data_IF_757954826044
#
_entry.id   IF_757954826044
#
_cell.length_a   1.000
_cell.length_b   1.000
_cell.length_c   1.000
_cell.angle_alpha   90.00
_cell.angle_beta   90.00
_cell.angle_gamma   90.00
#
_symmetry.space_group_name_H-M   'P 1'
#
loop_
_entity.id
_entity.type
_entity.pdbx_description
1 polymer ?
#
# COMPACT_ATOMS: atom_id res chain seq x y z
N UNK A 1 19.49 8.59 28.71
CA UNK A 1 19.18 7.30 29.82
C UNK A 1 18.30 7.78 30.59
N UNK A 2 17.12 7.08 30.60
CA UNK A 2 16.16 6.85 32.17
C UNK A 2 15.35 5.96 31.23
N UNK A 3 15.04 4.90 32.14
CA UNK A 3 14.59 3.57 31.84
C UNK A 3 13.19 3.61 33.09
N UNK A 4 12.09 3.48 32.53
CA UNK A 4 11.38 2.79 33.19
C UNK A 4 10.61 1.62 33.16
N UNK A 5 10.85 0.31 33.65
CA UNK A 5 10.41 -1.07 33.74
C UNK A 5 9.14 -0.97 34.56
N UNK A 6 8.36 -1.84 34.89
CA UNK A 6 7.25 -2.23 35.58
C UNK A 6 6.14 -3.21 35.38
N UNK A 7 7.00 -4.68 35.22
CA UNK A 7 5.79 -5.92 34.97
C UNK A 7 4.82 -5.83 36.06
N UNK A 8 3.66 -5.72 35.79
CA UNK A 8 2.61 -6.95 36.93
C UNK A 8 1.71 -7.58 36.25
N UNK A 9 1.42 -8.88 36.34
CA UNK A 9 0.75 -9.98 36.04
C UNK A 9 -0.27 -10.28 36.81
N UNK A 10 -1.55 -10.86 36.53
CA UNK A 10 -2.85 -10.41 37.38
C UNK A 10 -3.15 -11.71 38.08
N UNK A 11 -4.79 -11.61 38.73
CA UNK A 11 -5.49 -12.77 38.76
C UNK A 11 -6.43 -12.74 37.32
N UNK A 12 -6.90 -14.09 37.92
CA UNK A 12 -8.25 -15.23 36.81
C UNK A 12 -9.81 -15.07 37.05
N UNK A 13 -9.93 -15.55 36.03
CA UNK A 13 -11.51 -15.93 35.66
C UNK A 13 -12.49 -15.13 35.31
N UNK A 14 -13.16 -15.38 34.38
CA UNK A 14 -13.66 -16.85 33.69
C UNK A 14 -14.76 -16.36 32.44
N UNK A 15 -14.96 -17.82 31.68
CA UNK A 15 -16.07 -17.77 31.16
C UNK A 15 -16.35 -17.20 29.79
N UNK A 16 -16.47 -18.62 28.75
CA UNK A 16 -17.69 -18.74 27.50
C UNK A 16 -16.98 -17.75 26.30
N UNK A 17 -16.26 -18.34 25.04
CA UNK A 17 -17.12 -19.57 24.09
C UNK A 17 -16.23 -19.92 23.14
N UNK A 18 -16.05 -20.92 23.30
CA UNK A 18 -15.66 -21.97 22.03
C UNK A 18 -16.14 -22.24 20.61
N UNK A 19 -15.94 -21.67 19.68
CA UNK A 19 -16.80 -21.87 18.56
C UNK A 19 -15.67 -23.10 17.83
N UNK A 20 -15.82 -24.36 18.05
CA UNK A 20 -14.86 -25.49 17.32
C UNK A 20 -16.18 -25.07 15.73
N UNK A 21 -15.25 -25.25 14.75
CA UNK A 21 -15.93 -25.17 13.26
C UNK A 21 -14.92 -26.49 13.17
N UNK A 22 -16.18 -27.96 12.92
CA UNK A 22 -15.42 -28.78 12.39
C UNK A 22 -16.58 -29.47 11.17
N UNK A 23 -16.20 -29.71 10.13
CA UNK A 23 -16.59 -30.69 8.82
C UNK A 23 -17.99 -30.55 8.77
N UNK A 24 -18.28 -30.36 7.18
CA UNK A 24 -19.13 -31.40 6.40
C UNK A 24 -17.99 -31.38 5.03
N UNK A 25 -18.09 -32.46 4.98
CA UNK A 25 -17.38 -33.29 3.47
C UNK A 25 -18.72 -33.43 2.23
N UNK A 26 -18.25 -33.15 0.61
CA UNK A 26 -19.16 -34.00 0.23
C UNK A 26 -20.71 -33.29 -0.37
N UNK A 27 -20.98 -32.39 -1.63
CA UNK A 27 -21.13 -32.74 -2.86
C UNK A 27 -21.03 -32.48 -3.82
N UNK A 28 -20.54 -32.63 -5.03
CA UNK A 28 -20.83 -32.75 -6.34
C UNK A 28 -21.95 -32.62 -6.94
N UNK A 29 -21.76 -32.14 -7.89
CA UNK A 29 -22.13 -32.37 -9.60
C UNK A 29 -21.45 -31.25 -10.34
N UNK A 30 -20.71 -32.84 -11.46
CA UNK A 30 -19.98 -32.32 -12.68
C UNK A 30 -20.61 -31.38 -13.47
N UNK A 31 -19.92 -30.55 -14.36
CA UNK A 31 -19.63 -29.72 -15.82
C UNK A 31 -18.45 -29.26 -15.69
N UNK A 32 -17.51 -29.64 -15.79
CA UNK A 32 -16.41 -28.78 -16.60
C UNK A 32 -15.15 -29.79 -17.26
N UNK A 33 -14.96 -30.36 -18.34
CA UNK A 33 -13.83 -31.37 -19.10
C UNK A 33 -12.91 -29.80 -19.07
N UNK A 34 -11.73 -29.50 -18.00
CA UNK A 34 -10.47 -29.32 -18.09
C UNK A 34 -9.64 -30.59 -18.64
N UNK A 35 -9.27 -30.30 -19.57
CA UNK A 35 -7.68 -30.95 -19.90
C UNK A 35 -6.82 -30.49 -19.14
N UNK A 36 -6.41 -31.80 -18.21
CA UNK A 36 -5.57 -31.90 -17.18
C UNK A 36 -4.19 -31.48 -17.80
N UNK A 37 -3.55 -30.42 -17.59
CA UNK A 37 -1.69 -31.21 -17.69
C UNK A 37 -0.94 -31.56 -16.91
N UNK A 38 -0.26 -32.38 -17.86
CA UNK A 38 0.78 -33.78 -17.70
C UNK A 38 1.27 -33.06 -16.27
N UNK A 39 0.97 -34.08 -15.77
CA UNK A 39 1.73 -34.33 -14.07
C UNK A 39 3.48 -33.49 -13.86
N UNK A 40 3.85 -33.21 -12.94
CA UNK A 40 4.73 -32.84 -12.54
C UNK A 40 5.59 -33.80 -11.78
N UNK A 41 6.56 -34.69 -12.66
CA UNK A 41 7.05 -35.53 -11.83
C UNK A 41 7.61 -36.49 -12.87
N UNK A 42 9.17 -35.59 -12.81
CA UNK A 42 10.18 -36.19 -13.52
C UNK A 42 10.99 -34.91 -13.84
N UNK A 43 12.16 -34.44 -13.14
CA UNK A 43 13.77 -33.89 -14.26
C UNK A 43 14.33 -33.58 -12.48
N UNK A 44 14.57 -34.42 -11.91
CA UNK A 44 15.89 -34.60 -11.11
C UNK A 44 17.29 -35.02 -11.79
N UNK A 45 18.16 -34.17 -12.72
CA UNK A 45 19.68 -34.40 -12.21
C UNK A 45 19.65 -34.13 -14.20
N UNK A 46 20.39 -32.94 -13.67
CA UNK A 46 21.88 -32.66 -14.42
C UNK A 46 23.05 -31.32 -13.57
N UNK A 47 23.96 -31.38 -13.22
CA UNK A 47 25.17 -30.93 -12.69
C UNK A 47 25.57 -30.01 -13.31
N UNK A 48 26.12 -29.00 -13.35
CA UNK A 48 27.06 -28.30 -13.26
C UNK A 48 27.68 -26.95 -14.63
N UNK A 49 27.38 -25.92 -14.37
CA UNK A 49 28.64 -24.98 -14.85
C UNK A 49 29.36 -24.41 -16.23
N UNK A 50 30.25 -23.34 -15.84
CA UNK A 50 29.40 -21.74 -16.13
C UNK A 50 29.85 -21.05 -17.59
N UNK A 51 29.18 -20.14 -17.47
CA UNK A 51 29.46 -19.06 -18.04
C UNK A 51 29.97 -18.87 -19.76
N UNK A 52 28.65 -18.73 -20.62
CA UNK A 52 28.34 -18.22 -21.55
C UNK A 52 27.84 -16.73 -22.15
N UNK A 53 28.66 -15.87 -22.90
CA UNK A 53 28.06 -14.16 -23.07
C UNK A 53 26.70 -14.57 -23.65
N UNK A 54 26.11 -13.73 -23.65
CA UNK A 54 24.55 -13.45 -23.74
C UNK A 54 24.74 -13.43 -25.34
N UNK A 55 23.93 -13.61 -26.54
CA UNK A 55 23.98 -13.34 -27.31
C UNK A 55 23.76 -11.98 -27.64
N UNK A 56 23.99 -11.06 -28.86
CA UNK A 56 23.62 -9.62 -28.94
C UNK A 56 21.99 -9.25 -29.40
N UNK A 57 21.30 -8.79 -29.04
CA UNK A 57 19.83 -8.19 -29.14
C UNK A 57 20.26 -7.95 -30.90
N UNK A 58 19.66 -9.05 -31.33
CA UNK A 58 18.82 -8.82 -32.97
C UNK A 58 18.06 -7.45 -32.74
N UNK A 59 18.31 -6.41 -33.28
CA UNK A 59 17.59 -5.13 -33.51
C UNK A 59 15.91 -5.65 -34.52
N UNK A 60 15.61 -5.55 -33.77
CA UNK A 60 13.70 -5.72 -34.01
C UNK A 60 13.58 -4.96 -34.59
N UNK A 61 13.14 -4.96 -35.83
CA UNK A 61 12.78 -4.44 -36.64
C UNK A 61 11.10 -2.92 -36.45
N UNK A 62 11.07 -2.09 -36.88
CA UNK A 62 9.57 -0.93 -36.40
C UNK A 62 8.77 -1.60 -36.17
N UNK A 63 7.44 -2.22 -36.14
CA UNK A 63 6.32 -2.31 -36.53
C UNK A 63 6.01 -3.69 -36.66
N UNK A 64 5.79 -4.58 -35.88
CA UNK A 64 5.07 -5.56 -35.89
C UNK A 64 4.57 -6.47 -34.61
N UNK A 65 3.59 -4.94 -34.08
CA UNK A 65 2.64 -5.32 -33.05
C UNK A 65 1.09 -4.81 -33.25
N UNK A 66 0.58 -5.15 -34.57
CA UNK A 66 -0.51 -5.72 -35.00
C UNK A 66 -1.94 -5.21 -34.01
N UNK A 67 -2.09 -4.94 -33.13
CA UNK A 67 -3.29 -4.45 -32.54
C UNK A 67 -4.42 -5.06 -33.11
N UNK A 68 -4.83 -6.37 -32.93
CA UNK A 68 -6.06 -6.66 -33.56
C UNK A 68 -7.10 -5.54 -33.56
N UNK A 69 -8.35 -5.31 -34.57
CA UNK A 69 -8.67 -4.56 -34.47
C UNK A 69 -9.92 -5.13 -33.50
N UNK A 70 -10.37 -3.93 -32.53
CA UNK A 70 -11.62 -4.45 -31.69
C UNK A 70 -12.69 -4.71 -32.11
N UNK A 71 -13.25 -5.64 -31.80
CA UNK A 71 -14.25 -6.44 -32.25
C UNK A 71 -15.75 -5.63 -31.75
N UNK A 72 -16.41 -5.86 -32.87
CA UNK A 72 -18.10 -4.52 -32.61
C UNK A 72 -19.46 -5.42 -32.97
N UNK A 73 -18.64 -7.09 -33.21
CA UNK A 73 -20.38 -7.43 -33.76
C UNK A 73 -20.67 -7.53 -31.73
N UNK A 74 -21.62 -7.74 -31.31
CA UNK A 74 -22.85 -7.45 -30.15
C UNK A 74 -22.47 -8.70 -29.83
N UNK A 75 -22.97 -9.95 -30.79
CA UNK A 75 -22.75 -10.97 -30.27
C UNK A 75 -21.64 -11.89 -29.63
N UNK A 76 -20.65 -11.22 -30.43
CA UNK A 76 -19.07 -12.04 -30.40
C UNK A 76 -18.75 -11.27 -29.15
N UNK A 77 -19.27 -10.03 -28.53
CA UNK A 77 -18.77 -9.29 -27.31
C UNK A 77 -19.48 -9.94 -26.20
N UNK A 78 -20.70 -10.00 -26.94
CA UNK A 78 -21.42 -11.19 -25.72
C UNK A 78 -21.09 -12.39 -24.97
N UNK A 79 -20.53 -13.59 -26.36
CA UNK A 79 -19.68 -14.36 -26.29
C UNK A 79 -18.48 -14.21 -25.28
N UNK A 80 -17.59 -13.35 -25.68
CA UNK A 80 -16.30 -13.07 -25.40
C UNK A 80 -16.77 -12.63 -23.28
N UNK A 81 -17.72 -11.98 -22.91
CA UNK A 81 -17.98 -11.09 -22.29
C UNK A 81 -18.85 -12.37 -21.21
N UNK A 82 -19.61 -13.44 -21.05
CA UNK A 82 -19.33 -15.04 -21.31
C UNK A 82 -18.32 -15.76 -21.08
N UNK A 83 -17.32 -15.63 -21.84
CA UNK A 83 -16.48 -16.35 -21.50
C UNK A 83 -14.89 -15.61 -20.82
N UNK A 84 -14.64 -14.47 -20.72
CA UNK A 84 -13.68 -13.95 -20.49
C UNK A 84 -14.00 -12.97 -19.36
N UNK A 85 -14.73 -12.84 -18.46
CA UNK A 85 -15.10 -12.10 -17.31
C UNK A 85 -14.65 -12.85 -16.18
N UNK A 86 -13.55 -12.16 -15.37
CA UNK A 86 -12.97 -12.56 -14.57
C UNK A 86 -13.99 -12.19 -13.63
N UNK A 87 -14.25 -13.03 -12.49
CA UNK A 87 -14.76 -12.71 -11.09
C UNK A 87 -14.15 -12.93 -9.79
N UNK A 88 -13.37 -12.41 -9.03
CA UNK A 88 -13.14 -12.12 -7.54
C UNK A 88 -14.17 -12.15 -6.52
N UNK A 89 -14.51 -13.26 -6.51
CA UNK A 89 -16.29 -13.26 -5.74
C UNK A 89 -15.04 -13.19 -4.05
N UNK A 90 -14.79 -12.75 -3.52
CA UNK A 90 -14.15 -12.49 -2.18
C UNK A 90 -14.10 -11.26 -2.20
N UNK A 91 -13.45 -10.54 -3.18
CA UNK A 91 -13.10 -8.73 -3.25
C UNK A 91 -14.20 -8.36 -3.99
N UNK A 92 -15.07 -9.06 -4.49
CA UNK A 92 -16.44 -8.13 -5.65
C UNK A 92 -15.80 -7.68 -6.80
N UNK A 93 -14.73 -8.15 -7.01
CA UNK A 93 -13.74 -7.60 -8.33
C UNK A 93 -14.15 -7.61 -9.25
N UNK A 94 -14.76 -7.68 -10.47
CA UNK A 94 -14.67 -7.74 -11.86
C UNK A 94 -13.82 -7.43 -12.89
N UNK A 95 -13.11 -8.10 -14.22
CA UNK A 95 -12.35 -7.57 -14.76
C UNK A 95 -13.07 -8.28 -16.41
N UNK A 96 -13.56 -6.84 -16.53
CA UNK A 96 -14.47 -7.55 -18.14
C UNK A 96 -13.33 -7.24 -19.35
N UNK A 97 -12.52 -7.97 -19.81
CA UNK A 97 -11.99 -7.78 -21.15
C UNK A 97 -12.02 -7.97 -22.48
N UNK A 98 -13.64 -8.01 -22.34
CA UNK A 98 -14.31 -8.92 -23.69
C UNK A 98 -14.23 -7.82 -24.80
N UNK A 99 -13.97 -6.26 -24.33
CA UNK A 99 -13.75 -4.94 -25.05
C UNK A 99 -12.50 -4.89 -25.57
N UNK A 100 -11.49 -5.74 -25.48
CA UNK A 100 -10.09 -5.60 -25.31
C UNK A 100 -9.62 -5.90 -26.99
N UNK A 101 -9.17 -5.27 -27.92
CA UNK A 101 -8.63 -5.76 -29.54
C UNK A 101 -7.60 -6.70 -28.92
N UNK A 102 -7.57 -8.11 -29.31
CA UNK A 102 -6.23 -8.81 -28.94
C UNK A 102 -7.05 -10.27 -29.63
N UNK A 103 -6.20 -10.74 -30.09
CA UNK A 103 -6.67 -12.02 -31.51
C UNK A 103 -6.52 -13.79 -30.10
N UNK A 104 -7.30 -14.53 -30.76
CA UNK A 104 -7.74 -15.26 -29.75
C UNK A 104 -6.33 -16.42 -29.57
N UNK A 105 -5.50 -16.19 -30.08
CA UNK A 105 -3.89 -16.51 -29.95
C UNK A 105 -3.07 -15.89 -28.81
N UNK A 106 -3.88 -14.48 -28.75
CA UNK A 106 -2.98 -13.78 -27.80
C UNK A 106 -2.33 -14.26 -26.79
N UNK A 107 -3.31 -14.88 -26.00
CA UNK A 107 -2.96 -15.15 -24.38
C UNK A 107 -2.14 -16.48 -24.51
N UNK A 108 -2.32 -17.44 -25.61
CA UNK A 108 -1.02 -18.52 -26.02
C UNK A 108 0.35 -18.20 -26.26
N UNK A 109 0.43 -16.78 -26.95
CA UNK A 109 1.63 -15.79 -26.96
C UNK A 109 2.15 -15.44 -26.08
N UNK A 110 1.01 -14.88 -24.99
CA UNK A 110 1.56 -14.24 -23.54
C UNK A 110 2.15 -15.14 -22.73
N UNK A 111 1.32 -16.71 -22.58
CA UNK A 111 1.79 -17.46 -21.41
C UNK A 111 3.37 -17.61 -21.26
N UNK A 112 4.54 -17.55 -21.88
CA UNK A 112 5.66 -17.64 -21.83
C UNK A 112 6.16 -16.94 -20.64
N UNK A 113 5.50 -15.66 -21.73
CA UNK A 113 5.91 -14.33 -20.67
C UNK A 113 5.73 -13.90 -19.34
N UNK A 114 3.98 -14.07 -19.30
CA UNK A 114 3.65 -14.62 -17.87
C UNK A 114 4.00 -15.44 -17.02
N UNK A 115 4.47 -16.90 -16.95
CA UNK A 115 5.12 -17.57 -16.05
C UNK A 115 6.24 -17.03 -16.63
N UNK A 116 7.51 -16.16 -16.95
CA UNK A 116 8.75 -15.53 -16.25
C UNK A 116 8.04 -14.75 -15.48
N UNK A 117 7.31 -13.50 -15.82
CA UNK A 117 6.42 -12.33 -14.80
C UNK A 117 6.46 -12.94 -13.29
N UNK A 118 5.84 -13.97 -13.15
CA UNK A 118 5.46 -14.60 -12.00
C UNK A 118 6.45 -15.44 -11.16
N UNK A 119 7.37 -15.86 -11.74
CA UNK A 119 8.61 -16.12 -11.21
C UNK A 119 9.62 -15.40 -10.92
N UNK A 120 9.55 -13.99 -11.58
CA UNK A 120 10.52 -13.01 -11.73
C UNK A 120 9.46 -11.76 -10.13
N UNK A 121 8.64 -11.96 -9.78
CA UNK A 121 7.48 -11.69 -9.02
C UNK A 121 8.06 -12.14 -7.43
N UNK A 122 7.69 -13.84 -7.88
CA UNK A 122 8.29 -14.44 -6.47
C UNK A 122 9.81 -14.88 -5.97
N UNK A 123 10.42 -14.04 -7.03
CA UNK A 123 11.90 -13.93 -6.51
C UNK A 123 11.84 -12.26 -6.00
N UNK A 124 10.88 -11.43 -6.19
CA UNK A 124 11.13 -9.84 -5.61
C UNK A 124 10.33 -10.29 -4.19
N UNK A 125 9.12 -10.38 -4.18
CA UNK A 125 8.72 -11.19 -2.94
C UNK A 125 9.64 -11.99 -1.69
N UNK A 126 11.07 -12.69 -2.03
CA UNK A 126 11.43 -12.71 -1.17
C UNK A 126 12.61 -12.28 -1.28
N UNK A 127 12.80 -11.23 -1.50
CA UNK A 127 13.81 -9.80 -0.92
C UNK A 127 14.63 -9.61 -1.97
N UNK A 128 14.87 -9.93 -3.52
CA UNK A 128 15.28 -10.14 -4.54
C UNK A 128 15.61 -8.68 -4.61
N UNK A 129 17.02 -7.97 -4.82
CA UNK A 129 17.57 -6.63 -5.24
C UNK A 129 16.43 -6.46 -6.81
N UNK A 130 16.14 -5.61 -6.68
CA UNK A 130 15.32 -5.60 -8.04
C UNK A 130 15.39 -3.96 -7.94
N UNK A 131 16.04 -2.82 -7.00
CA UNK A 131 16.51 -1.71 -7.60
C UNK A 131 18.38 -1.79 -7.77
N UNK A 132 18.83 -2.68 -9.16
CA UNK A 132 20.11 -2.37 -8.79
C UNK A 132 20.95 -1.35 -8.92
N UNK A 133 20.26 0.05 -9.13
CA UNK A 133 21.12 1.55 -8.84
C UNK A 133 21.05 2.11 -8.04
N UNK A 134 20.30 1.62 -6.43
CA UNK A 134 20.30 1.85 -5.25
C UNK A 134 20.43 1.18 -4.13
N UNK A 135 21.06 -0.49 -4.95
CA UNK A 135 20.91 -1.96 -4.74
C UNK A 135 20.09 -2.19 -3.54
N UNK A 136 18.95 -1.67 -3.54
CA UNK A 136 17.64 -2.25 -2.71
C UNK A 136 16.78 -3.02 -3.14
N UNK A 137 15.90 -3.89 -2.19
CA UNK A 137 14.55 -4.46 -2.16
C UNK A 137 13.55 -3.67 -2.62
N UNK A 138 12.46 -4.08 -2.92
CA UNK A 138 11.68 -3.19 -2.90
C UNK A 138 10.26 -4.16 -2.16
N UNK A 139 9.66 -3.61 -1.20
CA UNK A 139 9.24 -4.52 -0.12
C UNK A 139 7.92 -4.08 -0.26
N UNK A 140 6.84 -3.31 -0.29
CA UNK A 140 6.15 -2.76 0.07
C UNK A 140 4.83 -3.50 0.01
N UNK A 141 4.52 -5.05 -0.37
CA UNK A 141 3.59 -5.82 -0.31
C UNK A 141 4.23 -6.89 1.18
N UNK A 142 4.97 -6.84 1.61
CA UNK A 142 5.59 -7.46 3.14
C UNK A 142 4.39 -6.16 3.75
N UNK A 143 4.48 -4.48 3.52
CA UNK A 143 3.84 -3.76 4.77
C UNK A 143 2.18 -4.17 4.54
N UNK A 144 1.53 -5.10 3.75
CA UNK A 144 0.06 -5.42 3.74
C UNK A 144 0.12 -7.06 3.88
N UNK A 145 0.97 -7.92 3.96
CA UNK A 145 1.13 -9.41 4.32
C UNK A 145 2.96 -9.42 4.77
N UNK A 146 2.77 -8.96 5.87
CA UNK A 146 4.36 -9.18 7.07
C UNK A 146 4.52 -10.38 6.98
N UNK A 147 3.72 -11.46 6.50
CA UNK A 147 4.35 -12.63 6.81
C UNK A 147 5.54 -13.37 5.79
N UNK A 148 5.21 -12.00 4.38
CA UNK A 148 6.45 -12.34 2.89
C UNK A 148 7.42 -11.49 3.28
N UNK A 149 7.79 -11.33 4.59
CA UNK A 149 8.83 -10.47 4.44
C UNK A 149 10.61 -11.45 4.90
N UNK A 150 11.20 -11.27 4.28
CA UNK A 150 12.18 -12.31 4.02
C UNK A 150 13.25 -12.54 5.34
N UNK A 151 12.61 -11.83 6.21
CA UNK A 151 13.56 -12.42 7.38
C UNK A 151 12.56 -11.94 8.90
N UNK A 152 12.85 -12.32 9.59
CA UNK A 152 12.21 -12.02 11.02
C UNK A 152 12.08 -11.06 11.36
N UNK A 153 13.34 -10.20 11.20
CA UNK A 153 13.47 -8.66 11.66
C UNK A 153 12.69 -7.54 11.21
N UNK A 154 12.86 -8.02 9.88
CA UNK A 154 11.88 -6.76 9.19
C UNK A 154 10.37 -6.96 9.37
N UNK A 155 9.84 -8.28 9.22
CA UNK A 155 8.48 -8.67 9.42
C UNK A 155 7.89 -7.92 10.98
N UNK A 156 9.25 -8.01 11.78
CA UNK A 156 8.47 -7.40 13.51
C UNK A 156 8.53 -6.08 13.40
N UNK A 157 9.79 -5.51 12.30
CA UNK A 157 9.39 -4.12 12.45
C UNK A 157 8.44 -3.90 11.71
N UNK A 158 7.89 -4.41 10.93
CA UNK A 158 6.46 -4.34 10.28
C UNK A 158 5.35 -3.92 11.27
N UNK A 159 4.97 -5.09 11.80
CA UNK A 159 4.11 -5.57 12.33
C UNK A 159 4.21 -4.97 13.64
N UNK A 160 5.25 -4.13 14.07
CA UNK A 160 5.58 -3.31 15.86
C UNK A 160 5.11 -1.52 14.98
N UNK A 161 5.43 -1.50 13.65
CA UNK A 161 5.02 0.07 13.39
C UNK A 161 3.58 -0.07 12.88
N UNK A 162 3.25 -1.11 12.57
CA UNK A 162 1.71 -0.95 12.51
C UNK A 162 0.89 -0.74 13.74
N UNK A 163 0.95 -1.84 14.88
CA UNK A 163 0.38 -1.96 16.20
C UNK A 163 0.36 -0.52 16.40
N UNK A 164 1.78 0.33 16.51
CA UNK A 164 2.11 1.57 17.15
C UNK A 164 0.91 2.78 16.70
N UNK A 165 0.92 2.49 15.03
CA UNK A 165 0.53 3.17 14.48
C UNK A 165 -0.95 3.34 14.99
N UNK A 166 -1.94 2.55 15.05
CA UNK A 166 -3.23 1.40 15.03
C UNK A 166 -3.67 1.72 16.65
N UNK A 167 -2.45 2.42 17.77
CA UNK A 167 -2.92 2.65 18.95
C UNK A 167 -2.88 3.63 18.69
N UNK A 168 -1.83 4.45 18.08
CA UNK A 168 -2.04 5.60 18.59
C UNK A 168 -2.58 6.55 17.79
N UNK A 169 -3.28 6.24 16.78
CA UNK A 169 -4.80 6.26 15.87
C UNK A 169 -6.06 6.24 16.86
N UNK A 170 -6.07 5.54 17.34
CA UNK A 170 -7.38 5.11 18.54
C UNK A 170 -7.18 6.03 19.49
N UNK A 171 -5.38 6.13 19.98
CA UNK A 171 -5.55 7.02 21.31
C UNK A 171 -6.04 8.83 20.61
N UNK A 172 -5.99 8.99 19.47
CA UNK A 172 -6.35 10.32 19.33
C UNK A 172 -7.71 10.26 18.55
N UNK A 173 -8.22 9.49 18.26
CA UNK A 173 -9.58 9.75 17.58
C UNK A 173 -10.59 9.43 19.15
N UNK A 174 -10.01 8.74 20.28
CA UNK A 174 -10.81 8.26 21.43
C UNK A 174 -10.46 9.61 22.36
N UNK A 175 -9.83 10.72 22.12
CA UNK A 175 -9.33 11.44 23.08
C UNK A 175 -8.50 12.07 24.18
N UNK A 176 -7.76 10.52 24.23
CA UNK A 176 -6.53 10.19 25.00
C UNK A 176 -5.44 11.05 24.75
N UNK A 177 -5.20 10.71 23.50
CA UNK A 177 -4.42 11.75 22.71
C UNK A 177 -4.84 13.00 22.38
N UNK A 178 -4.75 14.30 23.18
CA UNK A 178 -5.69 15.61 23.06
C UNK A 178 -5.32 16.74 22.52
N UNK A 179 -5.10 17.49 21.93
CA UNK A 179 -4.36 19.12 21.87
C UNK A 179 -4.27 19.74 22.95
N UNK A 180 -3.17 20.90 23.48
CA UNK A 180 -3.26 21.28 24.97
C UNK A 180 -4.18 22.67 25.19
N UNK A 181 -4.66 23.02 24.41
CA UNK A 181 -5.55 24.31 24.35
C UNK A 181 -6.71 24.31 23.48
N UNK A 182 -7.45 23.08 23.05
CA UNK A 182 -8.84 23.18 22.60
C UNK A 182 -9.60 23.50 23.30
N UNK A 183 -11.16 23.96 23.38
CA UNK A 183 -11.91 23.72 23.63
C UNK A 183 -12.89 22.39 23.61
N UNK A 184 -12.40 21.85 22.45
CA UNK A 184 -13.29 20.63 21.66
C UNK A 184 -12.50 19.14 22.80
N UNK A 185 -11.69 19.61 23.29
CA UNK A 185 -10.95 18.27 24.47
C UNK A 185 -10.62 17.57 23.42
N UNK A 186 -10.28 17.51 22.23
CA UNK A 186 -9.63 16.58 20.75
C UNK A 186 -9.49 17.15 19.60
N UNK A 187 -8.16 16.34 18.68
CA UNK A 187 -8.42 16.71 17.46
C UNK A 187 -9.20 16.73 16.54
N UNK A 188 -9.60 17.95 16.03
CA UNK A 188 -10.59 18.23 14.80
C UNK A 188 -10.10 18.15 14.06
N UNK A 189 -8.94 18.35 13.31
CA UNK A 189 -8.14 18.20 12.02
C UNK A 189 -6.91 17.70 11.58
N UNK A 190 -6.89 17.45 10.88
CA UNK A 190 -5.41 16.97 10.58
C UNK A 190 -4.92 17.71 9.38
N UNK A 191 -3.68 17.90 9.37
CA UNK A 191 -2.46 18.74 8.62
C UNK A 191 -1.81 17.82 8.25
N UNK A 192 -1.11 17.04 6.92
CA UNK A 192 -0.98 16.38 6.35
C UNK A 192 0.16 17.18 5.22
N UNK A 193 1.50 17.35 5.93
CA UNK A 193 3.08 17.74 5.19
C UNK A 193 3.74 16.58 4.47
N UNK A 194 3.56 16.95 2.91
CA UNK A 194 4.28 16.18 2.42
C UNK A 194 3.89 16.57 1.41
N UNK A 195 4.73 15.68 -0.09
CA UNK A 195 4.84 15.81 -1.71
C UNK A 195 4.78 14.32 -2.55
N UNK A 196 4.85 14.50 -3.57
CA UNK A 196 4.22 13.08 -4.12
C UNK A 196 3.51 12.04 -3.19
N UNK A 197 4.50 10.80 -3.59
CA UNK A 197 4.28 9.62 -2.59
C UNK A 197 4.09 10.06 -0.90
N UNK A 198 4.50 10.76 -0.74
CA UNK A 198 4.31 11.18 0.47
C UNK A 198 2.94 12.18 0.90
N UNK A 199 2.13 12.26 0.14
CA UNK A 199 1.01 13.15 -0.02
C UNK A 199 -0.50 12.46 -0.74
N UNK A 200 0.09 11.93 -1.99
CA UNK A 200 -1.13 11.72 -3.17
C UNK A 200 -1.65 10.13 -2.81
N UNK A 201 -0.65 9.20 -2.09
CA UNK A 201 -1.75 8.41 -1.68
C UNK A 201 -2.16 8.44 -0.34
N UNK A 202 -2.35 8.78 0.67
CA UNK A 202 -3.08 9.57 1.90
C UNK A 202 -4.07 10.10 0.77
N UNK A 203 -3.74 11.19 -0.02
CA UNK A 203 -4.94 12.38 -0.98
C UNK A 203 -6.19 11.24 -0.88
N UNK A 204 -5.25 10.00 -2.00
CA UNK A 204 -6.74 9.60 -2.87
C UNK A 204 -7.15 8.21 -1.72
N UNK A 205 -6.67 8.06 -0.57
CA UNK A 205 -6.86 7.15 0.44
C UNK A 205 -8.53 7.50 1.16
N UNK A 206 -7.69 8.88 1.38
CA UNK A 206 -8.59 9.62 2.19
C UNK A 206 -10.27 10.07 1.29
N UNK A 207 -9.90 10.07 0.08
CA UNK A 207 -11.11 10.91 -0.26
C UNK A 207 -11.76 9.63 -0.97
N UNK A 208 -11.57 8.47 -1.17
CA UNK A 208 -12.38 7.33 -1.30
C UNK A 208 -13.17 6.88 -0.47
N UNK A 209 -12.25 6.55 0.96
CA UNK A 209 -12.62 5.72 2.07
C UNK A 209 -13.43 6.75 3.02
N UNK A 210 -12.99 7.99 2.93
CA UNK A 210 -13.49 8.81 4.44
C UNK A 210 -15.18 8.30 4.46
N UNK A 211 -15.99 8.70 5.36
CA UNK A 211 -17.12 8.60 5.65
C UNK A 211 -17.85 9.92 5.52
N UNK A 212 -18.83 10.69 5.26
CA UNK A 212 -19.50 11.56 4.65
C UNK A 212 -19.19 12.69 5.59
N UNK A 213 -19.19 12.51 6.70
CA UNK A 213 -18.86 13.26 7.96
C UNK A 213 -17.68 12.91 8.80
N UNK A 214 -16.56 12.45 8.95
CA UNK A 214 -15.26 11.83 9.53
C UNK A 214 -15.28 12.63 10.79
N UNK A 215 -15.04 12.29 11.72
CA UNK A 215 -14.29 12.59 13.24
C UNK A 215 -13.19 13.52 12.94
N UNK A 216 -12.54 13.49 12.48
CA UNK A 216 -11.17 14.27 11.68
C UNK A 216 -10.75 14.49 10.36
N UNK A 217 -11.28 15.55 9.90
CA UNK A 217 -11.15 16.33 8.16
C UNK A 217 -9.47 16.83 8.14
N UNK A 218 -9.03 15.94 7.29
CA UNK A 218 -7.87 15.78 6.73
C UNK A 218 -7.41 17.36 5.56
N UNK A 219 -6.26 17.85 5.76
CA UNK A 219 -6.16 18.60 4.92
C UNK A 219 -4.44 18.41 4.64
N UNK A 220 -3.85 18.54 3.42
CA UNK A 220 -2.85 18.22 3.03
C UNK A 220 -2.29 19.79 2.51
N UNK A 221 -0.66 19.91 2.50
CA UNK A 221 0.00 20.77 1.95
C UNK A 221 1.69 20.16 1.15
N UNK A 222 1.11 19.91 -0.01
CA UNK A 222 1.66 19.18 -0.99
C UNK A 222 2.45 20.15 -2.04
N UNK A 223 2.51 21.29 -1.97
CA UNK A 223 2.51 22.12 -2.69
C UNK A 223 4.09 23.14 -1.88
N UNK A 224 5.09 23.64 -2.25
CA UNK A 224 5.69 24.95 -1.99
C UNK A 224 5.39 26.04 -1.95
N UNK A 225 4.61 26.47 -2.75
CA UNK A 225 3.52 27.60 -3.19
C UNK A 225 3.22 28.57 -1.72
N UNK A 226 3.81 29.49 -1.36
CA UNK A 226 3.60 30.34 -0.44
C UNK A 226 2.04 30.93 0.00
N UNK A 227 1.25 30.82 -1.70
CA UNK A 227 0.21 31.31 -1.31
C UNK A 227 -1.46 30.20 -0.95
N UNK A 228 -0.96 29.18 -1.65
CA UNK A 228 -1.72 27.87 -1.03
C UNK A 228 -1.16 27.18 -0.14
N UNK A 229 0.10 27.34 0.99
CA UNK A 229 0.27 27.13 2.32
C UNK A 229 -0.73 28.55 3.18
N UNK A 230 -0.15 29.16 3.00
CA UNK A 230 -1.18 30.70 3.44
C UNK A 230 -2.93 30.53 3.29
N UNK A 231 -3.22 29.60 2.24
CA UNK A 231 -4.54 29.50 1.90
C UNK A 231 -4.98 28.53 3.03
N UNK A 232 -4.42 27.19 3.45
CA UNK A 232 -4.41 26.03 3.60
C UNK A 232 -4.76 26.48 5.29
N UNK A 233 -3.42 27.52 5.71
CA UNK A 233 -4.25 27.89 7.29
C UNK A 233 -4.72 28.57 7.69
N UNK A 234 -4.96 29.95 6.68
CA UNK A 234 -6.32 30.76 7.11
C UNK A 234 -7.67 30.18 6.77
N UNK A 235 -7.92 28.74 6.47
CA UNK A 235 -9.05 28.12 6.27
C UNK A 235 -8.86 27.39 7.54
N UNK A 236 -7.98 27.06 8.08
CA UNK A 236 -7.84 26.75 9.84
C UNK A 236 -8.41 27.37 10.89
N UNK A 237 -8.09 28.66 10.75
CA UNK A 237 -8.39 29.56 11.55
C UNK A 237 -8.14 29.14 12.94
N UNK A 238 -9.15 29.34 13.62
CA UNK A 238 -9.33 28.74 15.25
C UNK A 238 -9.12 27.56 15.51
N UNK A 239 -9.57 26.79 14.25
CA UNK A 239 -9.06 24.91 14.63
C UNK A 239 -7.74 24.65 14.36
N UNK A 240 -6.85 25.85 14.51
CA UNK A 240 -5.70 25.34 14.42
C UNK A 240 -5.14 24.91 15.61
N UNK A 241 -5.98 25.35 16.79
CA UNK A 241 -5.40 24.75 18.33
C UNK A 241 -6.49 22.87 18.29
N UNK A 242 -6.80 22.91 17.61
CA UNK A 242 -7.21 21.38 17.61
C UNK A 242 -7.30 20.73 16.09
N UNK A 243 -5.47 20.78 16.10
CA UNK A 243 -5.01 20.44 14.59
C UNK A 243 -3.80 19.85 14.89
N UNK A 244 -4.03 18.42 14.53
CA UNK A 244 -2.59 17.33 14.37
C UNK A 244 -1.86 17.67 13.03
N UNK A 245 -1.19 17.97 13.10
CA UNK A 245 0.24 18.01 12.17
C UNK A 245 0.85 16.97 12.13
N UNK A 246 0.69 16.54 10.42
CA UNK A 246 1.41 15.24 10.04
C UNK A 246 2.76 15.36 9.42
N UNK A 247 4.05 15.52 9.30
CA UNK A 247 5.10 15.76 8.28
C UNK A 247 5.66 14.27 7.80
N UNK A 248 5.20 14.12 6.42
CA UNK A 248 5.43 12.72 6.15
C UNK A 248 7.25 13.35 5.28
N UNK A 249 7.86 12.47 5.10
CA UNK A 249 9.27 12.55 4.21
C UNK A 249 9.81 11.48 4.17
N UNK A 250 10.06 10.60 3.59
CA UNK A 250 10.90 9.84 3.20
C UNK A 250 12.27 9.86 3.56
N UNK A 251 12.94 10.99 2.67
CA UNK A 251 14.48 11.38 2.88
C UNK A 251 14.54 12.07 4.98
N UNK A 252 13.61 12.88 5.13
CA UNK A 252 13.72 13.71 5.49
C UNK A 252 14.09 15.46 5.40
N UNK A 253 14.62 15.34 4.38
CA UNK A 253 15.50 16.09 4.17
C UNK A 253 14.69 17.20 2.42
N UNK A 254 13.48 16.57 1.93
CA UNK A 254 12.72 16.79 0.82
C UNK A 254 11.87 18.67 1.20
N UNK A 255 12.76 19.46 0.16
CA UNK A 255 12.76 20.94 0.45
C UNK A 255 11.48 21.64 0.85
N UNK A 256 10.49 21.09 0.00
CA UNK A 256 9.16 21.36 -0.04
C UNK A 256 8.19 20.80 0.99
N UNK A 257 8.76 19.64 1.67
CA UNK A 257 7.57 18.88 2.99
C UNK A 257 8.39 20.02 4.00
N UNK A 258 9.64 20.55 3.93
CA UNK A 258 10.66 21.40 5.17
C UNK A 258 9.73 22.76 5.00
N UNK A 259 9.58 23.46 3.76
CA UNK A 259 9.08 24.40 3.83
C UNK A 259 7.52 24.71 4.35
N UNK A 260 6.90 23.64 4.05
CA UNK A 260 5.72 23.58 5.08
C UNK A 260 5.70 23.33 6.01
N UNK A 261 6.31 22.90 6.39
CA UNK A 261 7.15 22.49 7.91
C UNK A 261 7.01 24.20 8.55
N UNK A 262 7.93 24.87 8.01
CA UNK A 262 8.63 26.16 8.77
C UNK A 262 7.17 27.22 8.73
N UNK A 263 6.68 27.00 7.69
CA UNK A 263 5.15 27.48 7.71
C UNK A 263 4.36 27.27 8.32
N UNK A 264 4.27 25.95 8.92
CA UNK A 264 3.23 25.64 9.94
C UNK A 264 3.47 26.34 11.52
N UNK A 265 5.06 25.82 11.02
CA UNK A 265 5.34 26.75 12.81
C UNK A 265 5.72 27.99 12.95
N UNK A 266 6.02 28.82 12.21
CA UNK A 266 5.38 30.15 11.87
C UNK A 266 4.13 30.40 12.30
N UNK A 267 3.05 29.90 11.65
CA UNK A 267 1.64 29.89 12.16
C UNK A 267 0.90 29.59 13.21
N UNK A 268 1.73 28.38 14.17
CA UNK A 268 1.56 28.15 15.64
C UNK A 268 2.50 29.03 16.14
N UNK A 269 3.41 30.16 16.19
CA UNK A 269 3.88 30.97 17.04
C UNK A 269 3.39 32.31 17.00
N UNK A 270 2.58 32.53 16.08
CA UNK A 270 1.63 33.80 15.42
C UNK A 270 0.26 33.56 16.40
N UNK A 271 0.13 32.46 16.85
CA UNK A 271 -1.06 31.79 17.24
C UNK A 271 -1.13 31.90 18.59
N UNK A 272 0.50 31.42 19.62
CA UNK A 272 1.06 31.46 20.69
C UNK A 272 0.44 30.06 20.89
N UNK A 273 0.64 28.90 20.09
CA UNK A 273 0.75 27.52 20.35
C UNK A 273 2.10 27.10 20.63
N UNK A 274 1.89 25.89 21.23
CA UNK A 274 3.06 25.37 21.05
C UNK A 274 3.17 23.80 19.82
N UNK A 275 3.47 24.03 19.25
CA UNK A 275 3.74 23.18 17.86
C UNK A 275 4.36 21.95 18.42
N UNK A 276 5.44 21.96 19.15
CA UNK A 276 5.47 20.00 19.55
C UNK A 276 5.00 19.37 20.21
N UNK A 277 3.66 19.95 20.76
CA UNK A 277 2.42 19.28 21.32
C UNK A 277 1.37 18.63 20.00
N UNK A 278 1.64 19.17 18.67
CA UNK A 278 0.38 18.88 18.02
C UNK A 278 1.43 18.18 16.66
N UNK A 279 2.41 17.91 16.56
CA UNK A 279 2.95 17.36 15.86
C UNK A 279 3.84 16.32 15.52
N UNK A 280 3.35 15.11 14.31
CA UNK A 280 3.92 14.09 14.45
C UNK A 280 4.99 14.15 13.13
N UNK A 281 5.93 13.42 13.48
CA UNK A 281 7.04 13.09 12.18
C UNK A 281 6.69 11.67 11.65
N UNK A 282 6.50 11.66 10.34
CA UNK A 282 7.22 9.71 9.77
C UNK A 282 7.97 10.44 8.79
N UNK A 283 9.40 9.97 9.13
CA UNK A 283 10.63 9.90 8.16
C UNK A 283 10.97 8.85 7.79
N UNK A 284 12.05 8.41 7.17
CA UNK A 284 12.29 7.16 6.59
C UNK A 284 13.81 7.38 7.46
N UNK A 285 14.20 6.74 8.56
CA UNK A 285 15.89 6.91 9.28
C UNK A 285 16.48 5.46 8.93
N UNK A 286 15.83 4.75 7.89
CA UNK A 286 16.45 3.63 7.19
C UNK A 286 16.83 3.24 6.17
N UNK A 287 18.16 2.53 5.82
CA UNK A 287 18.43 2.15 4.71
C UNK A 287 17.70 0.90 4.01
N UNK A 288 16.86 0.55 4.55
CA UNK A 288 16.21 -0.70 4.18
C UNK A 288 14.84 -0.81 3.76
N UNK A 289 13.84 0.36 3.34
CA UNK A 289 12.89 0.99 3.12
C UNK A 289 12.92 1.44 1.33
N UNK A 290 12.67 0.63 0.35
CA UNK A 290 12.18 1.38 -0.70
C UNK A 290 10.36 1.87 0.15
#
# INVERSE_FOLDING_TARGET
MASISGAAAPPSSSSACRLRLRRQLLMRPSHLRLRAPHSIADLSRSSGSPHAPAPPLASRAPGQGGGAAVEKDPIKLWDRYVEWLYQHKQLGLFVDVSRMGFTDDFLLQMEPLMQRAFVAMGELEKGAIANPDEGRMVGHYWLRDPGLAPNSFLRTKIEKTVDHILAFSQDVVSGKIKPPSSQAGRFTQILSIGIGGSSLGPQFVSEALAPDNPPLKIRFIDNTDPAGIDHQIAQLGEELKSTLVIVISKSGGTPETRNGLLEVQKAFRDAGLDFSKQVLTSVLFSPFAC
#
